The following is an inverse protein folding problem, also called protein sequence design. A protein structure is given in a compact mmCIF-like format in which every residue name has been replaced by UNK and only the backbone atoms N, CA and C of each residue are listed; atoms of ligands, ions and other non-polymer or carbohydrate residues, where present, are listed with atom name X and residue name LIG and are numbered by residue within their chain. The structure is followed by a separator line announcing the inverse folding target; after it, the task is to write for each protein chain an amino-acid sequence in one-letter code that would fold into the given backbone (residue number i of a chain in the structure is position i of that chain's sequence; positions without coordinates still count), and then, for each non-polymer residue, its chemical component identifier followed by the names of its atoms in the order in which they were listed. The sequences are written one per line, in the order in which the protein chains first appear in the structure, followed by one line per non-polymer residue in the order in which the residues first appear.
data_IF_447271520118
#
_entry.id   IF_447271520118
#
_cell.length_a   1.000
_cell.length_b   1.000
_cell.length_c   1.000
_cell.angle_alpha   90.00
_cell.angle_beta   90.00
_cell.angle_gamma   90.00
#
_symmetry.space_group_name_H-M   'P 1'
#
loop_
_entity.id
_entity.type
_entity.pdbx_description
1 polymer ?
#
# COMPACT_ATOMS: atom_id res chain seq x y z
N UNK A 1 -9.60 34.44 17.30
CA UNK A 1 -8.01 35.41 16.31
C UNK A 1 -8.08 34.06 15.66
N UNK A 2 -8.00 34.44 14.08
CA UNK A 2 -7.65 33.34 13.14
C UNK A 2 -6.10 33.17 13.04
N UNK A 3 -5.53 31.67 12.96
CA UNK A 3 -4.09 31.94 13.03
C UNK A 3 -3.60 32.24 11.35
N UNK A 4 -2.59 32.90 11.42
CA UNK A 4 -1.66 32.92 10.05
C UNK A 4 -1.20 31.53 9.12
N UNK A 5 -1.16 31.78 7.89
CA UNK A 5 -0.53 30.89 7.29
C UNK A 5 0.78 29.94 7.91
N UNK A 6 1.80 30.77 8.23
CA UNK A 6 3.20 30.15 8.90
C UNK A 6 2.41 29.09 10.63
N UNK A 7 1.68 29.81 11.28
CA UNK A 7 1.06 28.72 12.21
C UNK A 7 0.40 27.53 12.04
N UNK A 8 -0.16 27.54 10.74
CA UNK A 8 -0.90 26.90 10.43
C UNK A 8 0.16 25.78 9.57
N UNK A 9 0.76 26.28 9.03
CA UNK A 9 2.20 25.32 8.55
C UNK A 9 3.08 24.44 10.00
N UNK A 10 3.76 25.48 10.77
CA UNK A 10 4.27 24.40 12.06
C UNK A 10 3.48 23.91 12.77
N UNK A 11 1.85 23.89 13.03
CA UNK A 11 1.10 22.93 13.72
C UNK A 11 1.11 21.82 12.93
N UNK A 12 1.42 21.85 11.51
CA UNK A 12 1.29 20.67 10.50
C UNK A 12 2.53 19.85 10.46
N UNK A 13 3.41 20.81 10.39
CA UNK A 13 4.89 19.88 10.02
C UNK A 13 4.65 19.23 11.87
N UNK A 14 4.68 19.88 13.21
CA UNK A 14 4.71 19.26 14.23
C UNK A 14 3.65 17.94 14.33
N UNK A 15 2.56 17.57 13.49
CA UNK A 15 1.64 16.64 13.31
C UNK A 15 2.05 15.46 12.74
N UNK A 16 3.65 15.50 11.79
CA UNK A 16 3.88 14.94 11.19
C UNK A 16 4.88 13.49 11.46
N UNK A 17 5.00 12.37 11.11
CA UNK A 17 6.22 12.02 11.68
C UNK A 17 7.78 11.73 11.23
N UNK A 18 8.44 11.40 11.93
CA UNK A 18 9.79 11.53 12.12
C UNK A 18 10.39 11.81 10.69
N UNK A 19 10.00 10.63 10.13
CA UNK A 19 10.33 9.81 8.46
C UNK A 19 10.17 11.27 7.10
N UNK A 20 8.51 11.73 7.69
CA UNK A 20 8.46 12.48 6.47
C UNK A 20 8.79 14.17 7.47
N UNK A 21 8.73 14.16 8.66
CA UNK A 21 9.05 15.49 8.91
C UNK A 21 10.33 16.27 8.88
N UNK A 22 11.52 15.73 8.95
CA UNK A 22 12.42 16.13 8.47
C UNK A 22 12.91 16.74 6.81
N UNK A 23 11.79 15.70 6.48
CA UNK A 23 12.17 16.25 4.82
C UNK A 23 11.32 17.21 4.57
N UNK A 24 10.20 17.48 4.91
CA UNK A 24 9.04 18.53 5.11
C UNK A 24 9.65 19.97 5.41
N UNK A 25 10.72 19.74 6.56
CA UNK A 25 11.42 21.14 7.05
C UNK A 25 12.44 21.51 5.16
N UNK A 26 13.13 20.70 5.22
CA UNK A 26 14.13 21.00 4.45
C UNK A 26 13.46 21.42 3.23
N UNK A 27 12.73 21.08 3.05
CA UNK A 27 11.99 22.03 1.71
C UNK A 27 11.43 23.23 2.11
N UNK A 28 11.07 23.58 3.35
CA UNK A 28 11.10 24.41 4.07
C UNK A 28 9.58 25.51 3.24
N UNK A 29 8.44 25.03 3.64
CA UNK A 29 7.49 25.16 2.70
C UNK A 29 6.48 26.67 3.60
N UNK A 30 6.43 27.65 2.63
CA UNK A 30 5.75 28.79 2.77
C UNK A 30 4.21 28.77 2.98
N UNK A 31 4.06 27.86 2.39
CA UNK A 31 2.16 27.95 2.56
C UNK A 31 1.77 25.87 2.98
N UNK A 32 0.30 26.11 3.49
CA UNK A 32 0.12 24.89 4.27
C UNK A 32 -0.07 23.54 3.23
N UNK A 33 -0.63 24.37 1.90
CA UNK A 33 -0.42 23.69 0.88
C UNK A 33 0.10 22.85 0.60
N UNK A 34 1.35 23.12 0.16
CA UNK A 34 2.99 22.89 -0.20
C UNK A 34 3.19 22.19 1.37
N UNK A 35 3.10 21.97 2.65
CA UNK A 35 3.53 21.10 2.96
C UNK A 35 3.05 19.72 2.65
N UNK A 36 1.39 20.11 3.15
CA UNK A 36 0.68 18.28 2.68
C UNK A 36 0.94 17.88 1.31
N UNK A 37 1.35 18.79 0.61
CA UNK A 37 1.55 18.15 -1.03
C UNK A 37 3.29 17.16 -0.95
N UNK A 38 3.96 17.84 -0.49
CA UNK A 38 5.37 17.70 -0.04
C UNK A 38 5.08 15.77 0.83
N UNK A 39 4.44 16.14 2.07
CA UNK A 39 3.89 15.15 2.73
C UNK A 39 3.27 13.86 2.12
N UNK A 40 2.88 14.40 0.93
CA UNK A 40 1.46 13.28 0.33
C UNK A 40 2.56 12.40 -0.64
N UNK A 41 3.26 13.31 -0.92
CA UNK A 41 4.72 12.54 -2.37
C UNK A 41 5.37 12.19 -1.83
N UNK A 42 5.95 12.00 -0.58
CA UNK A 42 6.88 10.98 0.37
C UNK A 42 6.26 9.92 0.93
N UNK A 43 4.95 10.05 1.20
CA UNK A 43 4.26 9.01 1.26
C UNK A 43 3.37 7.86 0.11
N UNK A 44 3.48 8.79 -0.76
CA UNK A 44 2.87 8.03 -2.11
C UNK A 44 4.80 7.21 -2.86
N UNK A 45 5.63 8.14 -2.35
CA UNK A 45 6.91 7.04 -3.18
C UNK A 45 6.92 6.13 -2.35
N UNK A 46 6.92 5.75 -1.12
CA UNK A 46 6.72 4.41 -0.60
C UNK A 46 5.45 3.26 -1.04
N UNK A 47 4.31 3.89 -1.13
CA UNK A 47 3.13 3.49 -2.21
C UNK A 47 3.72 2.30 -3.06
N UNK A 48 4.27 3.60 -4.12
CA UNK A 48 5.13 3.14 -5.57
C UNK A 48 5.86 1.73 -5.67
N UNK A 49 7.04 2.02 -4.09
CA UNK A 49 7.94 0.72 -4.06
C UNK A 49 6.99 -0.38 -3.69
N UNK A 50 5.92 -0.39 -2.97
CA UNK A 50 5.03 -1.53 -2.46
C UNK A 50 4.24 -1.63 -3.85
N UNK A 51 3.38 -1.10 -4.90
CA UNK A 51 2.78 -1.43 -5.86
C UNK A 51 4.03 -1.78 -7.56
N UNK A 52 4.84 -1.50 -7.43
CA UNK A 52 5.65 -2.05 -8.32
C UNK A 52 5.96 -3.64 -7.49
N UNK A 53 6.39 -3.74 -6.89
CA UNK A 53 6.64 -5.24 -6.08
C UNK A 53 5.42 -6.30 -6.28
N UNK A 54 3.89 -5.21 -5.77
CA UNK A 54 2.98 -6.00 -6.30
C UNK A 54 2.56 -6.15 -7.47
N UNK A 55 2.72 -5.54 -8.26
CA UNK A 55 2.56 -5.83 -9.60
C UNK A 55 3.79 -7.47 -10.02
N UNK A 56 4.86 -7.46 -9.44
CA UNK A 56 5.64 -8.59 -9.99
C UNK A 56 4.94 -10.10 -9.49
N UNK A 57 4.91 -9.61 -8.08
CA UNK A 57 3.90 -10.93 -7.24
C UNK A 57 2.12 -11.03 -7.51
N UNK A 58 2.05 -10.36 -8.69
CA UNK A 58 0.51 -10.72 -9.11
C UNK A 58 1.17 -11.60 -10.65
N UNK A 59 1.97 -11.23 -11.33
CA UNK A 59 2.69 -12.05 -12.32
C UNK A 59 2.99 -12.77 -12.36
N UNK A 60 3.02 -13.59 -11.28
CA UNK A 60 3.52 -15.11 -10.95
C UNK A 60 2.11 -16.15 -10.60
N UNK A 61 0.86 -15.83 -11.05
CA UNK A 61 0.03 -16.41 -10.27
C UNK A 61 -0.51 -17.30 -12.06
N UNK A 62 -0.33 -16.65 -13.13
CA UNK A 62 -0.22 -17.15 -14.49
C UNK A 62 0.62 -17.71 -15.19
N UNK A 63 0.79 -18.66 -14.83
CA UNK A 63 1.25 -19.85 -15.45
C UNK A 63 1.95 -21.02 -14.67
N UNK A 64 1.25 -22.05 -14.41
CA UNK A 64 1.35 -23.37 -14.46
C UNK A 64 0.21 -24.08 -14.98
N UNK A 65 -0.49 -23.74 -16.47
CA UNK A 65 -0.61 -25.55 -16.55
C UNK A 65 -1.98 -25.75 -15.70
N UNK A 66 -2.89 -25.62 -17.24
CA UNK A 66 -4.25 -26.00 -17.50
C UNK A 66 -3.84 -27.24 -18.04
N UNK A 67 -4.12 -28.24 -16.55
CA UNK A 67 -4.42 -29.99 -17.86
C UNK A 67 -5.27 -30.54 -16.59
N UNK A 68 -6.36 -30.50 -16.93
CA UNK A 68 -7.24 -32.39 -16.50
C UNK A 68 -7.45 -31.60 -14.88
N UNK A 69 -8.61 -32.06 -14.81
CA UNK A 69 -10.18 -32.13 -14.92
C UNK A 69 -11.55 -31.62 -14.08
N UNK A 70 -12.42 -31.05 -14.77
CA UNK A 70 -14.05 -31.08 -14.04
C UNK A 70 -13.90 -31.64 -12.61
N UNK A 71 -14.08 -30.77 -11.59
CA UNK A 71 -14.40 -31.33 -9.95
C UNK A 71 -15.97 -30.52 -9.59
N UNK A 72 -17.36 -31.11 -9.93
CA UNK A 72 -17.91 -31.41 -9.19
C UNK A 72 -18.24 -31.36 -7.85
N UNK A 73 -19.15 -30.47 -7.26
CA UNK A 73 -19.29 -30.17 -5.82
C UNK A 73 -19.71 -31.21 -5.30
N UNK A 74 -19.29 -32.01 -4.33
CA UNK A 74 -19.90 -32.55 -3.10
C UNK A 74 -21.39 -33.70 -3.07
N UNK A 75 -21.11 -35.27 -2.54
CA UNK A 75 -21.47 -35.46 -1.32
C UNK A 75 -20.89 -36.69 -0.90
N UNK A 76 -20.74 -36.68 0.01
CA UNK A 76 -20.58 -38.09 0.86
C UNK A 76 -20.69 -39.29 0.60
N UNK A 77 -20.18 -39.98 1.09
CA UNK A 77 -20.21 -41.35 1.29
C UNK A 77 -18.67 -42.21 0.86
N UNK A 78 -18.06 -42.72 2.30
CA UNK A 78 -17.92 -44.34 2.48
C UNK A 78 -17.83 -45.07 1.80
N UNK A 79 -16.91 -45.84 1.16
CA UNK A 79 -16.39 -47.46 1.31
C UNK A 79 -14.78 -46.95 1.03
N UNK A 80 -14.48 -48.18 2.68
CA UNK A 80 -13.37 -48.78 2.33
C UNK A 80 -13.29 -49.90 2.22
N UNK A 81 -12.75 -50.71 0.98
CA UNK A 81 -12.33 -51.93 0.50
C UNK A 81 -11.53 -51.90 -0.91
N UNK A 82 -10.31 -52.21 -1.22
CA UNK A 82 -9.41 -53.51 -0.59
C UNK A 82 -9.00 -54.07 -2.04
N UNK A 83 -7.71 -54.01 -1.73
CA UNK A 83 -6.78 -54.12 -3.19
C UNK A 83 -6.69 -55.76 -3.32
N UNK A 84 -6.87 -56.35 -3.99
CA UNK A 84 -6.51 -57.70 -4.80
C UNK A 84 -7.16 -58.06 -5.94
#
# INVERSE_FOLDING_TARGET
MVPDEEDKVVRFIGGLPDNIKGNVIAVNPVRLQDAIRIANQLMDKKLQGYAARSAENKKGWKVTQGITVDSNHHSKGKILVGRM
#
